data_IF_654844670483
#
_entry.id   IF_654844670483
#
_cell.length_a   1.000
_cell.length_b   1.000
_cell.length_c   1.000
_cell.angle_alpha   90.00
_cell.angle_beta   90.00
_cell.angle_gamma   90.00
#
_symmetry.space_group_name_H-M   'P 1'
#
loop_
_entity.id
_entity.type
_entity.pdbx_description
1 polymer ?
#
# COMPACT_ATOMS: atom_id res chain seq x y z
N UNK A 1 -0.48 17.27 2.74
CA UNK A 1 0.46 17.23 1.14
C UNK A 1 -0.66 16.01 1.03
N UNK A 2 -0.88 15.78 -0.61
CA UNK A 2 -1.46 14.83 -0.86
C UNK A 2 -0.72 13.93 -2.02
N UNK A 3 -1.16 13.16 -2.43
CA UNK A 3 -0.39 12.23 -3.26
C UNK A 3 0.06 13.34 -4.72
N UNK A 4 -0.91 13.58 -5.16
CA UNK A 4 -0.96 14.53 -6.67
C UNK A 4 -0.21 16.22 -6.20
N UNK A 5 -0.54 16.29 -5.69
CA UNK A 5 1.14 17.49 -5.47
C UNK A 5 2.59 16.79 -5.11
N UNK A 6 2.55 15.67 -4.37
CA UNK A 6 3.95 14.96 -4.20
C UNK A 6 4.34 14.91 -5.43
N UNK A 7 3.53 14.07 -6.85
CA UNK A 7 3.52 13.60 -8.08
C UNK A 7 4.08 14.83 -8.80
N UNK A 8 3.08 15.78 -9.03
CA UNK A 8 3.70 16.84 -9.63
C UNK A 8 4.96 17.85 -9.13
N UNK A 9 5.04 17.53 -8.08
CA UNK A 9 6.70 18.71 -8.06
C UNK A 9 7.44 17.27 -8.16
N UNK A 10 7.09 16.26 -8.65
CA UNK A 10 8.61 15.09 -8.89
C UNK A 10 9.49 14.48 -7.69
N UNK A 11 8.82 14.68 -6.60
CA UNK A 11 9.85 14.51 -4.99
C UNK A 11 9.98 13.26 -5.34
N UNK A 12 9.52 11.84 -5.52
CA UNK A 12 9.95 10.72 -5.44
C UNK A 12 11.40 10.54 -6.22
N UNK A 13 11.54 11.48 -7.43
CA UNK A 13 12.33 11.53 -8.27
C UNK A 13 13.76 12.12 -7.62
N UNK A 14 13.57 13.31 -7.35
CA UNK A 14 14.55 14.07 -7.32
C UNK A 14 15.21 14.28 -5.28
N UNK A 15 14.15 14.07 -4.46
CA UNK A 15 14.78 13.92 -3.12
C UNK A 15 15.18 12.26 -2.35
N UNK A 16 16.43 13.09 -1.90
CA UNK A 16 17.62 11.68 -2.12
C UNK A 16 17.74 11.10 -0.64
N UNK A 17 17.08 12.18 0.16
CA UNK A 17 16.87 11.32 1.51
C UNK A 17 15.71 10.30 1.71
N UNK A 18 16.21 9.16 1.54
CA UNK A 18 14.63 8.04 1.87
C UNK A 18 13.87 8.24 3.25
N UNK A 19 14.75 8.38 4.20
CA UNK A 19 13.95 8.82 5.11
C UNK A 19 13.10 9.78 4.95
N UNK A 20 13.30 10.96 4.73
CA UNK A 20 12.44 12.23 4.52
C UNK A 20 11.29 11.92 3.50
N UNK A 21 11.79 10.96 2.45
CA UNK A 21 10.38 10.16 1.70
C UNK A 21 9.43 9.60 2.41
N UNK A 22 10.41 8.50 3.50
CA UNK A 22 9.14 7.56 3.93
C UNK A 22 8.50 8.51 5.60
N UNK A 23 9.00 9.47 5.58
CA UNK A 23 7.98 10.59 6.46
C UNK A 23 7.10 10.81 5.78
N UNK A 24 7.07 11.67 4.81
CA UNK A 24 6.25 12.10 3.36
C UNK A 24 4.98 11.05 3.13
N UNK A 25 5.60 9.75 3.16
CA UNK A 25 4.69 8.65 2.66
C UNK A 25 3.58 8.46 3.69
N UNK A 26 4.43 7.95 5.10
CA UNK A 26 3.83 8.03 6.16
C UNK A 26 2.62 8.97 6.49
N UNK A 27 2.84 10.46 6.27
CA UNK A 27 2.40 11.85 6.07
C UNK A 27 0.78 11.62 5.10
N UNK A 28 1.41 11.60 4.26
CA UNK A 28 0.21 11.22 3.00
C UNK A 28 -0.73 10.09 3.56
N UNK A 29 -0.31 8.90 3.59
CA UNK A 29 -0.87 7.42 4.19
C UNK A 29 -2.16 8.17 5.49
N UNK A 30 -1.38 8.76 6.27
CA UNK A 30 -2.25 9.12 7.74
C UNK A 30 -3.58 10.29 7.20
N UNK A 31 -3.28 11.13 6.06
CA UNK A 31 -3.94 12.45 5.68
C UNK A 31 -5.07 11.65 4.84
N UNK A 32 -4.66 10.45 3.67
CA UNK A 32 -5.44 9.64 3.41
C UNK A 32 -6.57 9.13 3.96
N UNK A 33 -6.54 8.69 4.89
CA UNK A 33 -6.79 7.86 5.85
C UNK A 33 -8.03 8.66 6.42
N UNK A 34 -7.71 9.86 7.24
CA UNK A 34 -8.28 11.10 7.72
C UNK A 34 -9.30 11.58 6.74
N UNK A 35 -9.37 11.53 5.36
CA UNK A 35 -10.38 12.15 4.37
C UNK A 35 -11.37 10.89 4.32
N UNK A 36 -10.82 9.62 4.43
CA UNK A 36 -12.03 8.60 3.60
C UNK A 36 -12.73 7.63 5.28
N UNK A 37 -11.96 8.20 5.83
CA UNK A 37 -12.10 6.89 7.10
C UNK A 37 -11.92 5.61 6.61
N UNK A 38 -11.23 5.09 5.63
CA UNK A 38 -11.13 3.32 4.44
C UNK A 38 -9.66 3.20 5.15
N UNK A 39 -9.39 2.32 5.57
CA UNK A 39 -8.30 1.93 5.56
C UNK A 39 -7.91 1.48 4.77
N UNK A 40 -8.27 0.92 3.23
CA UNK A 40 -8.13 0.81 2.11
C UNK A 40 -6.79 1.62 1.45
N UNK A 41 -7.44 2.88 1.44
CA UNK A 41 -6.95 4.16 0.99
C UNK A 41 -5.83 4.78 1.31
N UNK A 42 -5.10 4.03 2.39
CA UNK A 42 -3.93 4.22 3.33
C UNK A 42 -2.70 2.69 2.97
N UNK A 43 -3.69 1.83 2.52
CA UNK A 43 -3.20 0.55 2.93
C UNK A 43 -1.50 0.23 1.94
N UNK A 44 -1.49 0.42 0.85
CA UNK A 44 -0.36 0.41 -0.11
C UNK A 44 0.80 1.11 0.38
N UNK A 45 0.95 2.57 1.06
CA UNK A 45 2.15 3.21 1.47
C UNK A 45 2.21 2.49 2.41
N UNK A 46 1.03 2.08 3.92
CA UNK A 46 1.72 1.32 5.03
C UNK A 46 2.27 0.24 4.79
N UNK A 47 1.80 -0.68 3.74
CA UNK A 47 2.45 -2.20 3.73
C UNK A 47 3.67 -1.60 2.96
N UNK A 48 4.01 -0.81 1.94
CA UNK A 48 5.20 -0.48 1.41
C UNK A 48 6.08 0.19 2.38
N UNK A 49 5.93 0.77 3.46
CA UNK A 49 6.95 1.17 4.59
C UNK A 49 6.84 0.04 5.51
N UNK A 50 6.74 -1.21 5.23
CA UNK A 50 6.27 -2.03 6.42
C UNK A 50 5.78 -2.07 8.05
N UNK A 51 4.38 -0.80 7.90
CA UNK A 51 3.79 -1.10 8.84
C UNK A 51 2.34 -1.33 8.57
N UNK A 52 2.71 -2.81 8.43
CA UNK A 52 1.32 -3.67 8.74
C UNK A 52 0.53 -3.60 9.78
N UNK A 53 1.77 -3.46 10.93
CA UNK A 53 0.70 -3.69 12.50
C UNK A 53 0.03 -2.46 12.56
N UNK A 54 0.65 -0.97 12.18
CA UNK A 54 -0.15 0.31 12.01
C UNK A 54 -1.52 0.11 11.55
N UNK A 55 -1.61 -0.35 10.06
CA UNK A 55 -2.45 -0.78 9.14
C UNK A 55 -3.47 -1.77 9.62
N UNK A 56 -2.91 -2.85 10.43
CA UNK A 56 -4.29 -3.35 11.49
C UNK A 56 -5.10 -2.47 12.07
N UNK A 57 -4.12 -1.91 12.75
CA UNK A 57 -5.04 -0.64 13.61
C UNK A 57 -5.84 -0.09 13.57
N UNK A 58 -5.49 0.61 12.03
CA UNK A 58 -6.80 1.27 11.43
C UNK A 58 -8.02 0.46 11.21
N UNK A 59 -7.86 -0.84 10.23
CA UNK A 59 -8.62 -1.89 10.35
C UNK A 59 -9.60 -2.31 11.72
N UNK A 60 -9.21 -1.88 12.73
CA UNK A 60 -9.75 -2.36 13.90
C UNK A 60 -10.72 -1.08 14.35
N UNK A 61 -10.93 0.54 13.97
CA UNK A 61 -11.38 1.11 14.30
C UNK A 61 -12.15 1.43 13.26
N UNK A 62 -12.42 0.85 11.71
CA UNK A 62 -13.27 0.83 10.77
C UNK A 62 -14.44 -0.17 10.49
N UNK A 63 -14.88 -0.16 11.79
CA UNK A 63 -15.83 -1.07 11.90
C UNK A 63 -17.15 -0.91 10.94
N UNK A 64 -17.59 -0.09 10.51
CA UNK A 64 -18.27 0.28 9.38
C UNK A 64 -18.06 -0.62 8.07
N UNK A 65 -17.09 -0.58 8.05
CA UNK A 65 -16.25 -1.32 6.61
C UNK A 65 -16.69 -2.89 6.55
N UNK A 66 -17.53 -3.26 5.26
CA UNK A 66 -17.71 -4.28 5.38
C UNK A 66 -16.85 -5.83 5.01
N UNK A 67 -15.44 -5.86 4.48
CA UNK A 67 -14.38 -6.20 4.54
C UNK A 67 -13.09 -6.47 6.08
N UNK A 68 -13.68 -5.53 6.75
CA UNK A 68 -13.20 -5.26 8.28
C UNK A 68 -12.79 -6.97 8.98
N UNK A 69 -14.03 -8.05 8.63
CA UNK A 69 -13.64 -8.93 9.73
C UNK A 69 -12.58 -9.86 9.34
N UNK A 70 -13.13 -9.94 7.47
CA UNK A 70 -11.53 -10.54 6.36
C UNK A 70 -10.09 -9.99 6.47
N UNK A 71 -10.24 -9.11 6.56
CA UNK A 71 -9.07 -8.13 6.41
C UNK A 71 -8.32 -8.17 7.42
N UNK A 72 -8.92 -8.08 9.13
CA UNK A 72 -8.38 -8.31 10.34
C UNK A 72 -7.72 -9.61 10.33
N UNK A 73 -8.46 -10.88 9.80
CA UNK A 73 -8.04 -11.85 9.93
C UNK A 73 -7.12 -12.31 9.11
N UNK A 74 -7.31 -11.72 8.14
CA UNK A 74 -5.98 -11.90 6.68
C UNK A 74 -4.33 -11.30 6.98
N UNK A 75 -4.55 -9.72 7.97
CA UNK A 75 -3.61 -9.15 8.02
C UNK A 75 -3.28 -9.55 9.45
N UNK A 76 -3.82 -10.44 10.58
CA UNK A 76 -3.47 -10.90 11.58
C UNK A 76 -2.12 -12.19 11.22
N UNK A 77 -2.22 -12.51 9.90
CA UNK A 77 -1.02 -13.85 9.59
C UNK A 77 -0.08 -12.93 8.92
N UNK A 78 1.38 -14.19 9.74
CA UNK A 78 2.43 -13.67 9.68
C UNK A 78 2.97 -13.81 7.52
N UNK A 79 3.65 -12.62 7.27
CA UNK A 79 4.05 -12.51 6.05
C UNK A 79 5.40 -13.01 5.28
N UNK A 80 5.71 -13.05 6.65
CA UNK A 80 7.39 -13.85 6.27
C UNK A 80 7.01 -15.55 5.80
N UNK A 81 6.29 -16.00 6.08
CA UNK A 81 6.05 -17.30 5.73
C UNK A 81 5.67 -17.83 4.02
N UNK A 82 6.24 -18.42 3.52
CA UNK A 82 5.71 -18.51 2.41
C UNK A 82 4.69 -18.96 1.78
N UNK A 83 3.69 -19.97 2.39
CA UNK A 83 2.26 -20.13 2.27
C UNK A 83 1.52 -18.94 2.55
N UNK A 84 2.04 -18.17 3.38
CA UNK A 84 1.13 -16.76 3.73
C UNK A 84 1.11 -15.93 2.76
N UNK A 85 2.34 -15.75 2.04
CA UNK A 85 2.94 -14.88 1.03
C UNK A 85 2.44 -15.17 -0.30
N UNK A 86 1.78 -16.55 -0.46
CA UNK A 86 1.29 -17.34 -1.21
C UNK A 86 -0.34 -16.87 -1.04
N UNK A 87 -0.37 -16.97 -0.73
CA UNK A 87 -1.91 -16.46 -0.39
C UNK A 87 -2.15 -14.72 -0.28
N UNK A 88 -1.26 -14.41 -0.18
CA UNK A 88 -1.28 -12.54 -0.63
C UNK A 88 -1.46 -12.58 -1.99
N UNK A 89 -0.63 -13.28 -2.76
CA UNK A 89 -0.15 -12.94 -3.95
C UNK A 89 -1.53 -13.64 -4.94
N UNK A 90 -2.51 -15.01 -4.51
CA UNK A 90 -3.72 -15.69 -4.75
C UNK A 90 -4.98 -14.08 -4.26
N UNK A 91 -4.79 -13.47 -3.25
CA UNK A 91 -5.84 -12.24 -3.10
C UNK A 91 -5.67 -10.78 -4.22
N UNK A 92 -4.23 -10.63 -4.37
CA UNK A 92 -3.56 -9.72 -5.12
C UNK A 92 -4.11 -9.77 -6.88
N UNK A 93 -3.84 -11.20 -6.90
CA UNK A 93 -4.37 -11.14 -8.31
C UNK A 93 -6.00 -11.42 -8.67
N UNK A 94 -7.00 -11.46 -7.63
CA UNK A 94 -8.11 -11.48 -7.28
C UNK A 94 -8.51 -10.20 -7.06
N UNK A 95 -7.16 -8.87 -6.71
CA UNK A 95 -7.91 -7.97 -6.45
C UNK A 95 -7.62 -7.02 -7.77
N UNK A 96 -6.68 -7.71 -8.54
CA UNK A 96 -6.76 -7.40 -9.98
C UNK A 96 -7.94 -7.20 -11.00
N UNK A 97 -8.68 -8.26 -10.76
CA UNK A 97 -9.34 -8.89 -11.78
C UNK A 97 -11.12 -7.87 -11.09
N UNK A 98 -11.16 -7.18 -10.03
CA UNK A 98 -11.62 -6.19 -9.42
C UNK A 98 -11.60 -5.24 -9.99
N UNK A 99 -10.60 -5.09 -10.16
CA UNK A 99 -10.02 -3.28 -10.84
C UNK A 99 -9.57 -2.56 -9.34
N UNK A 100 -9.16 -2.92 -7.90
CA UNK A 100 -8.61 -2.80 -7.02
C UNK A 100 -6.96 -3.07 -6.94
N UNK A 101 -6.78 -1.57 -7.64
CA UNK A 101 -5.45 -1.54 -8.52
C UNK A 101 -4.70 -1.87 -7.46
N UNK A 102 -5.00 -0.44 -6.49
CA UNK A 102 -3.86 -0.29 -5.19
C UNK A 102 -3.87 -0.92 -3.95
N UNK A 103 -5.27 -1.94 -3.55
CA UNK A 103 -4.90 -2.55 -3.34
C UNK A 103 -4.11 -3.87 -3.00
N UNK A 104 -4.48 -4.13 -4.64
CA UNK A 104 -3.83 -5.06 -5.14
C UNK A 104 -2.30 -4.93 -5.28
N UNK A 105 -1.53 -3.68 -5.65
CA UNK A 105 -0.52 -3.35 -5.59
C UNK A 105 0.16 -3.35 -3.81
N UNK A 106 -0.73 -3.13 -2.87
CA UNK A 106 -0.82 -3.72 -1.50
C UNK A 106 -0.48 -5.11 -0.64
N UNK A 107 -1.11 -5.93 -1.33
CA UNK A 107 -0.94 -7.44 -1.45
C UNK A 107 -0.31 -8.26 -2.17
N UNK A 108 0.61 -7.38 -3.31
CA UNK A 108 1.83 -7.71 -4.00
C UNK A 108 3.13 -7.49 -3.03
N UNK A 109 3.19 -6.51 -2.25
CA UNK A 109 4.29 -5.96 -1.86
C UNK A 109 4.31 -7.25 -0.27
N UNK A 110 3.38 -7.58 0.20
CA UNK A 110 2.85 -8.45 1.11
C UNK A 110 3.17 -10.05 0.52
N UNK A 111 3.04 -10.08 -0.70
CA UNK A 111 3.80 -11.44 -0.87
C UNK A 111 4.90 -11.01 -1.28
N UNK A 112 6.09 -10.17 -1.02
CA UNK A 112 7.06 -9.59 -1.14
C UNK A 112 7.74 -10.01 -2.88
N UNK A 113 6.73 -8.86 -3.52
CA UNK A 113 6.56 -9.16 -5.04
C UNK A 113 6.90 -7.42 -5.30
N UNK A 114 7.87 -7.08 -5.04
CA UNK A 114 8.16 -5.86 -5.28
C UNK A 114 7.99 -5.41 -6.97
N UNK A 115 8.06 -5.74 -7.41
CA UNK A 115 8.13 -5.82 -9.64
C UNK A 115 6.79 -5.63 -9.88
N UNK A 116 5.66 -7.03 -9.42
CA UNK A 116 4.34 -6.92 -9.38
C UNK A 116 4.21 -5.87 -9.02
N UNK A 117 3.96 -4.97 -7.58
CA UNK A 117 3.62 -4.27 -7.15
C UNK A 117 4.09 -2.86 -8.17
N UNK A 118 5.24 -2.44 -8.81
CA UNK A 118 6.04 -2.20 -9.59
C UNK A 118 4.78 -2.20 -10.98
N UNK A 119 4.52 -2.84 -11.38
CA UNK A 119 3.95 -3.18 -12.71
C UNK A 119 2.25 -2.29 -12.33
N UNK A 120 1.79 -3.26 -11.18
CA UNK A 120 0.20 -2.63 -11.64
C UNK A 120 0.32 -0.70 -11.26
N UNK A 121 1.35 -0.24 -10.05
CA UNK A 121 1.44 1.27 -10.92
C UNK A 121 1.71 2.15 -12.11
N UNK A 122 2.30 1.35 -12.74
CA UNK A 122 3.49 1.77 -14.20
C UNK A 122 1.87 1.90 -14.99
N UNK A 123 1.31 -0.12 -15.08
CA UNK A 123 0.47 -0.57 -16.17
C UNK A 123 -1.39 0.07 -15.43
N UNK A 124 -1.49 -0.11 -14.68
CA UNK A 124 -3.15 -0.22 -14.21
C UNK A 124 -3.21 1.23 -13.79
N UNK A 125 -2.66 1.72 -12.25
CA UNK A 125 -2.81 3.27 -12.17
C UNK A 125 -2.18 4.49 -12.89
N UNK A 126 -1.40 4.24 -14.33
CA UNK A 126 -1.22 4.67 -14.93
C UNK A 126 0.36 5.82 -14.28
N UNK A 127 0.86 5.31 -13.08
CA UNK A 127 1.96 6.79 -11.94
C UNK A 127 2.69 5.81 -12.55
N UNK A 128 3.75 6.34 -12.86
CA UNK A 128 5.14 5.91 -12.64
C UNK A 128 5.84 6.50 -11.50
N UNK A 129 5.61 7.76 -11.42
CA UNK A 129 6.24 8.27 -10.00
C UNK A 129 5.61 7.27 -8.59
N UNK A 130 4.67 6.81 -8.51
CA UNK A 130 4.04 6.20 -7.08
C UNK A 130 4.98 4.90 -7.34
N UNK A 131 5.34 4.36 -8.63
CA UNK A 131 6.06 3.16 -8.86
C UNK A 131 7.19 3.01 -8.37
N UNK A 132 8.08 4.37 -8.24
CA UNK A 132 9.32 5.03 -8.21
C UNK A 132 9.70 5.19 -6.32
N UNK A 133 7.97 5.68 -6.12
CA UNK A 133 8.34 6.06 -4.59
C UNK A 133 8.16 4.49 -3.93
N UNK A 134 7.46 3.73 -4.40
CA UNK A 134 6.88 2.41 -3.32
C UNK A 134 8.63 2.00 -3.63
N UNK A 135 9.05 1.56 -4.36
CA UNK A 135 10.40 1.11 -4.38
C UNK A 135 11.00 1.45 -3.56
N UNK A 136 11.02 2.74 -3.82
CA UNK A 136 12.27 3.61 -2.81
C UNK A 136 11.94 3.56 -1.21
N UNK A 137 10.64 3.45 -1.39
CA UNK A 137 10.66 2.85 0.37
C UNK A 137 10.33 1.80 0.89
N UNK A 138 10.22 0.98 0.44
CA UNK A 138 10.31 -0.42 0.25
C UNK A 138 11.43 -1.01 0.58
N UNK A 139 12.85 -0.79 0.38
CA UNK A 139 13.60 -0.75 0.78
C UNK A 139 14.62 -0.09 1.67
#
# INVERSE_FOLDING_TARGET
MDWPTVSRLGIPIWLRDTNELRNLATLMARNRFMASKDPTDASLFFIALRKKTLLQGLWRTASFHPEQPKMLKFLANDFDDPKKQSAALKNAFALLGKQRFELAAAFFLLGNRLKDAANVCIKHLRDVQLAICICRIYE
#
